data_IF_411901999641
#
_entry.id   IF_411901999641
#
_cell.length_a   1.000
_cell.length_b   1.000
_cell.length_c   1.000
_cell.angle_alpha   90.00
_cell.angle_beta   90.00
_cell.angle_gamma   90.00
#
_symmetry.space_group_name_H-M   'P 1'
#
loop_
_entity.id
_entity.type
_entity.pdbx_description
1 polymer ?
#
# COMPACT_ATOMS: atom_id res chain seq x y z
N UNK A 1 0.40 -28.74 4.99
CA UNK A 1 0.57 -27.34 6.11
C UNK A 1 -0.95 -26.99 5.60
N UNK A 2 -1.91 -26.63 6.56
CA UNK A 2 -3.44 -25.84 6.72
C UNK A 2 -3.53 -24.66 6.13
N UNK A 3 -2.17 -23.63 6.03
CA UNK A 3 -2.82 -22.69 5.91
C UNK A 3 -2.08 -22.06 4.64
N UNK A 4 -1.07 -22.33 3.98
CA UNK A 4 -0.82 -22.28 2.45
C UNK A 4 -0.60 -23.50 2.00
N UNK A 5 0.02 -23.51 0.41
CA UNK A 5 0.54 -24.49 -0.52
C UNK A 5 1.51 -23.86 -1.06
N UNK A 6 2.87 -24.77 -1.54
CA UNK A 6 4.06 -24.11 -2.70
C UNK A 6 3.77 -23.57 -3.62
N UNK A 7 2.22 -23.59 -4.30
CA UNK A 7 1.88 -22.60 -5.32
C UNK A 7 1.02 -21.67 -4.93
N UNK A 8 0.90 -21.21 -3.70
CA UNK A 8 0.49 -20.35 -2.96
C UNK A 8 1.13 -18.92 -3.38
N UNK A 9 1.00 -17.91 -3.96
CA UNK A 9 1.42 -16.46 -3.72
C UNK A 9 1.17 -15.67 -2.43
N UNK A 10 1.96 -15.64 -1.30
CA UNK A 10 1.78 -15.06 -0.15
C UNK A 10 2.37 -13.47 -0.23
N UNK A 11 0.92 -12.81 -0.54
CA UNK A 11 1.35 -11.35 -0.08
C UNK A 11 1.60 -10.93 1.85
N UNK A 12 2.73 -10.15 2.32
CA UNK A 12 2.93 -9.68 3.30
C UNK A 12 2.54 -8.47 3.35
N UNK A 13 1.50 -8.05 3.66
CA UNK A 13 1.16 -6.40 3.70
C UNK A 13 1.26 -6.04 5.46
N UNK A 14 2.52 -5.32 5.42
CA UNK A 14 3.58 -4.23 6.45
C UNK A 14 2.68 -2.75 6.22
N UNK A 15 2.95 -1.94 7.65
CA UNK A 15 2.54 -0.78 7.71
C UNK A 15 4.05 -0.24 7.55
N UNK A 16 4.32 0.75 6.83
CA UNK A 16 5.43 1.07 6.38
C UNK A 16 5.01 2.75 7.47
N UNK A 17 3.95 3.47 7.23
CA UNK A 17 4.27 4.47 7.47
C UNK A 17 4.52 5.10 9.15
N UNK A 18 5.37 6.25 9.03
CA UNK A 18 5.94 6.56 10.38
C UNK A 18 7.45 5.53 10.86
N UNK A 19 7.94 5.60 9.07
CA UNK A 19 9.31 4.87 9.07
C UNK A 19 10.29 5.40 10.38
N UNK A 20 10.66 3.77 10.41
CA UNK A 20 11.72 3.60 11.69
C UNK A 20 11.31 3.79 13.25
N UNK A 21 9.96 4.72 13.37
CA UNK A 21 9.39 5.03 14.44
C UNK A 21 8.51 4.00 14.81
N UNK A 22 7.25 3.78 14.12
CA UNK A 22 5.83 3.82 14.66
C UNK A 22 5.45 2.50 13.00
N UNK A 23 6.33 2.00 12.28
CA UNK A 23 6.11 1.29 11.23
C UNK A 23 6.76 -0.47 11.71
N UNK A 24 6.01 -1.21 11.12
CA UNK A 24 6.30 -2.58 11.22
C UNK A 24 7.75 -2.53 10.57
N UNK A 25 8.48 -3.40 11.75
CA UNK A 25 10.11 -3.76 11.79
C UNK A 25 10.10 -4.84 10.83
N UNK A 26 11.37 -4.40 10.11
CA UNK A 26 11.36 -5.78 8.92
C UNK A 26 12.17 -6.44 9.73
N UNK A 27 12.47 -6.77 11.37
CA UNK A 27 13.26 -8.05 11.50
C UNK A 27 11.92 -8.79 12.07
N UNK A 28 10.95 -8.40 12.42
CA UNK A 28 9.69 -8.97 12.03
C UNK A 28 9.14 -9.83 10.87
N UNK A 29 9.04 -9.06 9.60
CA UNK A 29 8.73 -9.77 8.67
C UNK A 29 10.17 -10.60 7.92
N UNK A 30 11.35 -10.82 8.75
CA UNK A 30 12.54 -11.96 8.64
C UNK A 30 11.80 -13.06 8.87
N UNK A 31 11.10 -13.13 10.45
CA UNK A 31 10.88 -13.94 10.90
C UNK A 31 9.81 -14.79 10.05
N UNK A 32 8.48 -13.96 8.95
CA UNK A 32 7.75 -14.30 8.44
C UNK A 32 8.45 -15.15 7.36
N UNK A 33 9.10 -14.91 6.56
CA UNK A 33 10.14 -14.83 5.66
C UNK A 33 10.13 -16.35 5.68
N UNK A 34 10.98 -16.57 6.64
CA UNK A 34 11.78 -17.79 7.20
C UNK A 34 10.78 -18.76 7.76
N UNK A 35 9.61 -18.92 8.11
CA UNK A 35 8.50 -19.35 8.69
C UNK A 35 8.44 -19.85 7.00
N UNK A 36 7.63 -19.00 6.28
CA UNK A 36 7.07 -19.06 5.14
C UNK A 36 8.22 -20.59 3.97
N UNK A 37 9.42 -19.74 3.96
CA UNK A 37 10.09 -20.70 3.47
C UNK A 37 10.58 -22.27 4.24
N UNK A 38 10.87 -21.96 5.44
CA UNK A 38 10.75 -23.23 6.25
C UNK A 38 9.94 -24.26 5.67
N UNK A 39 8.46 -23.63 5.45
CA UNK A 39 7.59 -24.18 5.30
C UNK A 39 7.37 -24.60 3.86
N UNK A 40 8.26 -24.53 2.78
CA UNK A 40 8.23 -24.83 1.39
C UNK A 40 7.42 -24.06 0.25
N UNK A 41 7.51 -22.57 1.05
CA UNK A 41 6.95 -21.81 -0.12
C UNK A 41 8.15 -21.16 -0.86
N UNK A 42 8.16 -20.87 -2.35
CA UNK A 42 8.92 -20.86 -3.01
C UNK A 42 9.44 -19.05 -2.78
N UNK A 43 10.73 -18.62 -2.82
CA UNK A 43 10.63 -17.60 -2.74
C UNK A 43 10.17 -16.14 -3.38
N UNK A 44 10.11 -16.61 -4.86
CA UNK A 44 9.66 -16.14 -5.65
C UNK A 44 8.11 -15.36 -5.41
N UNK A 45 7.18 -16.63 -4.84
CA UNK A 45 5.98 -16.81 -4.27
C UNK A 45 5.77 -15.48 -3.32
N UNK A 46 6.65 -15.03 -2.33
CA UNK A 46 6.64 -14.15 -1.89
C UNK A 46 7.04 -12.21 -1.89
N UNK A 47 5.99 -11.69 -1.76
CA UNK A 47 5.84 -10.69 -2.16
C UNK A 47 5.91 -9.72 -0.72
N UNK A 48 6.73 -8.92 -0.28
CA UNK A 48 6.06 -7.83 0.48
C UNK A 48 5.74 -6.47 0.32
N UNK A 49 4.58 -6.01 0.54
CA UNK A 49 3.87 -4.87 -0.04
C UNK A 49 2.80 -3.71 1.08
N UNK A 50 2.74 -2.66 0.45
CA UNK A 50 2.26 -1.49 1.06
C UNK A 50 1.42 -0.80 -0.71
N UNK A 51 0.67 0.13 0.34
CA UNK A 51 0.18 1.34 -0.73
C UNK A 51 1.11 2.24 -1.04
N UNK A 52 1.92 2.76 -0.67
CA UNK A 52 3.14 3.54 -1.33
C UNK A 52 4.43 2.73 -1.29
N UNK A 53 5.18 2.91 -2.59
CA UNK A 53 6.56 2.29 -2.90
C UNK A 53 7.64 3.34 -2.03
N UNK A 54 7.45 4.15 -1.89
CA UNK A 54 7.99 5.13 -1.44
C UNK A 54 8.58 5.00 0.11
N UNK A 55 7.00 4.65 0.89
CA UNK A 55 7.22 4.02 2.35
C UNK A 55 7.51 3.27 2.39
N UNK A 56 7.50 2.29 1.98
CA UNK A 56 8.71 0.96 1.83
C UNK A 56 9.88 0.92 1.98
N UNK A 57 10.45 1.64 1.64
CA UNK A 57 11.48 2.34 0.87
C UNK A 57 11.74 3.11 2.39
N UNK A 58 11.63 3.76 2.56
CA UNK A 58 11.84 4.85 4.11
C UNK A 58 11.87 3.90 5.06
N UNK A 59 11.00 2.64 4.87
CA UNK A 59 10.98 2.09 6.11
C UNK A 59 11.63 0.85 6.22
N UNK A 60 12.74 0.85 5.25
CA UNK A 60 13.67 0.12 5.06
C UNK A 60 13.65 -1.25 4.16
N UNK A 61 12.31 -1.48 3.71
CA UNK A 61 11.93 -2.58 2.48
C UNK A 61 12.90 -2.01 1.65
N UNK A 62 13.90 -3.06 1.02
CA UNK A 62 14.77 -2.64 0.09
C UNK A 62 15.39 -3.96 -0.41
N UNK A 63 15.09 -4.30 -1.97
CA UNK A 63 15.98 -5.56 -2.40
C UNK A 63 17.32 -5.72 -2.30
N UNK A 64 17.74 -4.62 -1.41
CA UNK A 64 18.86 -4.90 -0.61
C UNK A 64 19.06 -5.77 0.37
N UNK A 65 17.79 -4.85 1.27
CA UNK A 65 17.81 -5.73 2.32
C UNK A 65 16.80 -7.18 2.63
N UNK A 66 15.94 -7.18 1.71
CA UNK A 66 15.32 -8.46 1.22
C UNK A 66 15.98 -8.92 -0.22
N UNK A 67 16.73 -9.71 -0.80
CA UNK A 67 17.35 -10.30 -1.29
C UNK A 67 16.36 -11.51 -2.50
N UNK A 68 16.27 -11.33 -3.49
CA UNK A 68 15.06 -12.30 -4.03
C UNK A 68 13.66 -12.28 -3.76
N UNK A 69 13.20 -11.39 -2.59
CA UNK A 69 11.75 -11.25 -2.27
C UNK A 69 11.64 -10.03 -3.17
N UNK A 70 9.76 -9.83 -4.07
CA UNK A 70 9.42 -8.87 -4.34
C UNK A 70 9.01 -7.94 -3.25
N UNK A 71 9.24 -6.54 -3.41
CA UNK A 71 8.61 -5.41 -2.62
C UNK A 71 7.80 -4.75 -3.77
N UNK A 72 6.62 -4.47 -3.40
CA UNK A 72 6.04 -3.54 -4.57
C UNK A 72 4.84 -3.03 -3.79
N UNK A 73 4.66 -1.51 -4.01
CA UNK A 73 4.07 -0.72 -3.94
C UNK A 73 2.62 -0.38 -4.73
N UNK A 74 1.71 -0.45 -4.70
CA UNK A 74 0.37 -0.13 -5.49
C UNK A 74 0.92 1.15 -6.06
N UNK A 75 0.87 2.24 -5.43
CA UNK A 75 1.40 3.68 -5.95
C UNK A 75 3.16 4.01 -6.11
N UNK A 76 3.59 4.90 -7.16
CA UNK A 76 4.50 5.32 -7.29
C UNK A 76 4.84 6.96 -7.22
N UNK A 77 5.75 7.56 -6.38
CA UNK A 77 6.11 8.50 -7.23
C UNK A 77 7.12 8.95 -7.76
N UNK A 78 7.24 9.47 -8.57
CA UNK A 78 9.08 10.14 -9.50
C UNK A 78 9.53 10.78 -8.29
N UNK A 79 10.74 10.43 -7.88
CA UNK A 79 11.81 10.31 -7.13
C UNK A 79 11.89 11.93 -6.98
N UNK A 80 12.11 13.08 -8.13
CA UNK A 80 12.07 14.58 -8.19
C UNK A 80 10.99 15.20 -8.17
N UNK A 81 10.98 15.28 -7.20
CA UNK A 81 10.27 16.63 -6.72
C UNK A 81 11.28 17.80 -6.98
N UNK A 82 10.82 18.80 -7.94
CA UNK A 82 11.59 20.23 -8.55
C UNK A 82 11.90 21.01 -6.84
N UNK A 83 13.28 21.40 -6.35
CA UNK A 83 13.35 22.16 -5.41
C UNK A 83 12.43 23.43 -5.39
N UNK A 84 11.43 23.68 -4.42
CA UNK A 84 10.88 25.08 -3.42
C UNK A 84 9.66 25.12 -4.64
N UNK A 85 8.71 24.20 -4.26
CA UNK A 85 6.97 24.79 -4.06
C UNK A 85 6.31 23.18 -3.75
N UNK A 86 5.73 23.20 -2.62
CA UNK A 86 4.07 22.82 -2.55
C UNK A 86 3.77 21.66 -2.95
N UNK A 87 4.11 20.40 -2.45
CA UNK A 87 2.92 19.21 -2.92
C UNK A 87 2.72 19.50 -4.60
N UNK A 88 3.72 19.71 -5.10
CA UNK A 88 3.47 19.60 -6.80
C UNK A 88 2.97 18.24 -6.93
N UNK A 89 1.70 18.30 -7.21
CA UNK A 89 1.58 17.24 -7.72
C UNK A 89 1.66 15.98 -8.86
N UNK A 90 2.47 16.87 -9.54
CA UNK A 90 3.10 16.71 -10.74
C UNK A 90 4.10 14.87 -10.29
N UNK A 91 4.26 14.53 -9.31
CA UNK A 91 5.33 13.42 -8.71
C UNK A 91 4.42 12.26 -9.04
N UNK A 92 2.93 12.41 -8.96
CA UNK A 92 2.29 11.29 -9.13
C UNK A 92 1.55 11.56 -10.69
N UNK A 93 1.66 12.30 -11.42
CA UNK A 93 1.33 12.06 -12.73
C UNK A 93 2.57 12.06 -13.67
N UNK A 94 2.18 11.26 -15.00
CA UNK A 94 2.80 10.68 -16.53
C UNK A 94 2.58 12.56 -16.96
N UNK A 95 3.56 12.52 -18.54
CA UNK A 95 3.92 13.80 -19.15
C UNK A 95 2.19 14.25 -19.72
N UNK A 96 1.08 13.09 -19.74
CA UNK A 96 -0.02 13.13 -20.28
C UNK A 96 -1.14 13.41 -19.44
N UNK A 97 -0.27 13.59 -17.97
CA UNK A 97 -1.79 14.05 -17.18
C UNK A 97 -2.51 13.45 -16.49
N UNK A 98 -1.94 11.71 -16.77
CA UNK A 98 -2.49 10.49 -15.83
C UNK A 98 -1.97 10.20 -14.81
N UNK A 99 -2.33 9.88 -13.90
CA UNK A 99 -1.66 9.10 -12.79
C UNK A 99 -0.83 7.97 -12.79
N UNK A 100 0.48 7.83 -12.76
CA UNK A 100 1.45 7.18 -13.35
C UNK A 100 1.06 5.27 -12.42
N UNK A 101 0.31 5.71 -11.43
CA UNK A 101 -0.23 3.89 -11.20
C UNK A 101 -1.49 3.59 -11.36
N UNK A 102 -2.55 4.84 -12.29
CA UNK A 102 -3.79 3.87 -12.58
C UNK A 102 -3.38 2.33 -13.03
N UNK A 103 -2.59 1.89 -13.98
CA UNK A 103 -2.73 0.45 -14.15
C UNK A 103 -2.41 -0.50 -13.08
N UNK A 104 -1.99 -0.04 -12.42
CA UNK A 104 -2.06 -1.07 -11.16
C UNK A 104 -3.58 -1.11 -9.88
N UNK A 105 -4.91 -0.56 -10.09
CA UNK A 105 -5.75 -0.82 -9.83
C UNK A 105 -6.80 -1.12 -10.76
N UNK A 106 -7.68 -2.41 -10.12
CA UNK A 106 -8.84 -3.00 -10.72
C UNK A 106 -9.79 -2.23 -11.13
N UNK A 107 -10.15 -1.83 -12.15
CA UNK A 107 -11.35 -1.07 -12.40
C UNK A 107 -12.46 -1.67 -12.13
N UNK A 108 -12.89 -3.00 -12.02
CA UNK A 108 -13.77 -3.72 -12.02
C UNK A 108 -13.98 -4.33 -10.32
N UNK A 109 -12.93 -3.88 -9.57
CA UNK A 109 -13.32 -4.59 -7.96
C UNK A 109 -12.81 -2.68 -7.40
N UNK A 110 -14.14 -2.24 -6.96
CA UNK A 110 -14.34 -1.03 -6.09
C UNK A 110 -15.32 -1.23 -5.13
N UNK A 111 -15.22 0.11 -4.25
CA UNK A 111 -16.22 0.61 -3.21
C UNK A 111 -16.36 1.98 -3.61
N UNK A 112 -17.91 2.65 -3.03
CA UNK A 112 -18.01 3.60 -3.59
C UNK A 112 -18.32 4.66 -1.71
N UNK A 113 -18.36 5.63 -1.62
CA UNK A 113 -18.74 6.74 -0.72
C UNK A 113 -19.20 8.00 -1.51
N UNK A 114 -19.74 8.66 -0.89
CA UNK A 114 -20.86 9.96 -1.43
C UNK A 114 -19.91 11.44 -0.74
N UNK A 115 -19.11 10.95 -0.83
CA UNK A 115 -17.60 12.10 0.21
C UNK A 115 -17.01 13.11 -1.18
N UNK A 116 -17.46 13.61 -2.20
CA UNK A 116 -16.65 14.25 -2.90
C UNK A 116 -17.31 15.56 -3.03
N UNK A 117 -16.75 16.52 -1.53
CA UNK A 117 -16.80 17.75 -0.79
C UNK A 117 -15.65 18.61 -1.59
N UNK A 118 -15.71 20.09 -1.31
CA UNK A 118 -14.77 20.82 -1.94
C UNK A 118 -13.66 20.69 -1.05
N UNK A 119 -13.82 20.14 0.31
CA UNK A 119 -12.73 20.17 1.26
C UNK A 119 -11.39 18.79 0.57
N UNK A 120 -12.05 18.19 -0.52
CA UNK A 120 -10.86 17.04 -0.92
C UNK A 120 -10.24 17.26 -2.09
N UNK A 121 -10.73 18.53 -2.65
CA UNK A 121 -9.99 19.38 -3.61
C UNK A 121 -8.63 19.45 -3.64
N UNK A 122 -8.38 19.87 -3.00
CA UNK A 122 -6.49 19.87 -2.74
C UNK A 122 -6.02 18.52 -2.64
N UNK A 123 -6.70 17.19 -2.39
CA UNK A 123 -6.01 15.84 -2.18
C UNK A 123 -6.54 15.30 -3.95
N UNK A 124 -6.86 15.87 -4.62
CA UNK A 124 -7.33 14.97 -5.96
C UNK A 124 -6.68 14.65 -6.66
N UNK A 125 -5.22 15.24 -6.29
CA UNK A 125 -3.93 14.32 -7.62
C UNK A 125 -3.31 14.13 -6.76
N UNK A 126 -3.58 13.29 -5.84
CA UNK A 126 -3.35 12.36 -4.93
C UNK A 126 -4.48 10.96 -5.42
N UNK A 127 -5.26 11.22 -5.75
CA UNK A 127 -6.56 10.05 -6.29
C UNK A 127 -5.66 9.48 -7.60
N UNK A 128 -5.86 8.56 -7.38
CA UNK A 128 -5.40 7.43 -8.83
C UNK A 128 -6.77 8.15 -10.13
N UNK A 129 -7.64 7.87 -9.84
CA UNK A 129 -8.72 8.45 -10.49
C UNK A 129 -9.63 9.65 -9.80
N UNK A 130 -10.41 10.43 -10.69
CA UNK A 130 -11.08 11.42 -9.93
C UNK A 130 -12.78 10.41 -9.79
N UNK A 131 -13.44 11.09 -8.68
CA UNK A 131 -14.56 10.80 -8.40
C UNK A 131 -14.93 10.05 -7.17
N UNK A 132 -16.02 9.16 -6.83
CA UNK A 132 -16.46 8.38 -5.42
C UNK A 132 -15.74 7.28 -5.23
N UNK A 133 -15.17 6.74 -6.38
CA UNK A 133 -14.53 5.51 -6.42
C UNK A 133 -13.57 4.95 -5.77
N UNK A 134 -13.24 4.03 -4.93
CA UNK A 134 -11.99 3.59 -4.52
C UNK A 134 -11.93 2.52 -4.98
N UNK A 135 -10.64 2.09 -5.52
CA UNK A 135 -10.32 0.97 -6.62
C UNK A 135 -8.97 -0.06 -5.93
N UNK A 136 -9.24 -1.36 -5.79
CA UNK A 136 -8.64 -2.34 -5.25
C UNK A 136 -7.79 -2.15 -6.14
N UNK A 137 -6.09 -2.66 -5.44
CA UNK A 137 -4.78 -3.12 -6.10
C UNK A 137 -4.84 -4.07 -7.25
N UNK A 138 -4.70 -4.38 -7.89
CA UNK A 138 -4.69 -5.63 -8.93
C UNK A 138 -3.82 -6.83 -8.19
N UNK A 139 -2.66 -6.33 -7.30
CA UNK A 139 -1.85 -7.25 -6.66
C UNK A 139 -2.80 -8.30 -5.64
N UNK A 140 -3.62 -7.42 -5.18
CA UNK A 140 -4.72 -8.12 -4.31
C UNK A 140 -5.75 -9.14 -4.74
N UNK A 141 -6.03 -8.10 -5.88
CA UNK A 141 -7.06 -9.02 -6.76
C UNK A 141 -6.92 -9.96 -7.85
N UNK A 142 -5.94 -9.77 -8.07
CA UNK A 142 -5.20 -10.94 -9.26
C UNK A 142 -4.23 -11.75 -9.39
N UNK A 143 -3.84 -11.15 -8.27
CA UNK A 143 -2.13 -11.90 -8.06
C UNK A 143 -1.89 -12.60 -6.69
N UNK A 144 -2.12 -12.20 -5.55
CA UNK A 144 -2.40 -12.98 -3.90
C UNK A 144 -2.92 -13.75 -3.81
N UNK A 145 -2.81 -15.12 -3.88
CA UNK A 145 -3.60 -15.89 -3.14
C UNK A 145 -3.78 -15.87 -1.77
N UNK A 146 -3.31 -15.63 -1.07
CA UNK A 146 -2.23 -15.08 0.56
C UNK A 146 -2.36 -13.86 0.78
N UNK A 147 -2.92 -13.35 1.92
CA UNK A 147 -2.32 -12.09 2.58
C UNK A 147 -2.01 -12.63 4.31
N UNK A 148 -0.63 -11.73 4.39
CA UNK A 148 0.05 -12.39 5.83
C UNK A 148 -0.35 -10.65 6.47
N UNK A 149 -1.35 -10.07 7.42
CA UNK A 149 -1.06 -8.69 7.39
C UNK A 149 -0.47 -8.52 9.12
N UNK A 150 0.77 -7.74 9.11
CA UNK A 150 1.48 -7.15 10.20
C UNK A 150 1.46 -5.80 9.97
N UNK A 151 -0.08 -5.24 10.99
CA UNK A 151 -0.32 -3.95 10.84
C UNK A 151 0.79 -3.54 12.41
N UNK A 152 0.73 -2.34 12.57
CA UNK A 152 1.49 -1.70 14.06
C UNK A 152 0.26 -1.14 14.86
N UNK A 153 -0.41 -1.31 16.02
CA UNK A 153 -1.11 -1.41 17.22
C UNK A 153 -0.74 0.14 17.00
N UNK A 154 -1.38 1.09 16.70
CA UNK A 154 -1.11 2.46 17.88
C UNK A 154 -2.25 3.53 17.50
N UNK A 155 -2.03 4.30 18.26
CA UNK A 155 -3.28 5.78 18.18
C UNK A 155 -2.72 6.61 16.97
N UNK A 156 -4.11 7.28 16.53
CA UNK A 156 -3.67 8.39 15.71
C UNK A 156 -4.53 8.86 15.23
N UNK A 157 -4.82 10.40 14.66
CA UNK A 157 -5.66 11.86 15.09
C UNK A 157 -7.30 11.10 14.74
N UNK A 158 -7.29 9.58 13.82
CA UNK A 158 -8.65 9.48 13.31
C UNK A 158 -9.06 7.89 14.52
N UNK A 159 -8.34 7.95 15.56
CA UNK A 159 -8.44 7.08 16.61
C UNK A 159 -7.24 5.45 16.61
N UNK A 160 -8.08 4.50 16.64
CA UNK A 160 -6.81 3.49 16.71
C UNK A 160 -6.41 3.01 14.87
N UNK A 161 -5.86 2.61 15.26
CA UNK A 161 -4.73 1.79 13.96
C UNK A 161 -4.49 0.26 13.94
N UNK A 162 -5.03 -0.24 13.13
CA UNK A 162 -4.71 -1.42 13.59
C UNK A 162 -4.65 -2.70 12.63
N UNK A 163 -4.98 -4.10 12.53
CA UNK A 163 -5.36 -5.04 11.31
C UNK A 163 -6.09 -4.54 10.41
N UNK A 164 -7.56 -4.11 10.94
CA UNK A 164 -8.38 -3.67 9.12
C UNK A 164 -8.18 -2.62 8.96
N UNK A 165 -7.41 -1.29 9.46
CA UNK A 165 -7.45 -0.39 9.03
C UNK A 165 -6.01 -0.83 7.99
N UNK A 166 -5.24 -1.59 8.33
CA UNK A 166 -3.51 -1.67 7.66
C UNK A 166 -4.16 -2.05 6.17
N UNK A 167 -5.04 -3.26 6.28
CA UNK A 167 -5.04 -3.87 5.32
C UNK A 167 -6.67 -3.14 4.07
N UNK A 168 -7.59 -2.95 5.07
CA UNK A 168 -8.29 -2.21 4.34
C UNK A 168 -8.19 -1.00 3.54
N UNK A 169 -7.22 -0.13 3.87
CA UNK A 169 -6.89 1.20 3.27
C UNK A 169 -5.74 0.91 3.00
N UNK A 170 -4.71 -0.11 2.78
CA UNK A 170 -3.40 -0.05 2.00
C UNK A 170 -4.17 -1.10 0.95
N UNK A 171 -5.39 -1.85 0.97
CA UNK A 171 -5.44 -2.48 -0.60
C UNK A 171 -5.99 -1.42 -1.35
N UNK A 172 -6.35 -0.22 -1.03
CA UNK A 172 -7.37 0.86 -2.37
C UNK A 172 -6.97 1.70 -2.49
N UNK A 173 -7.15 2.30 -3.91
CA UNK A 173 -6.35 4.09 -3.96
C UNK A 173 -7.14 4.59 -3.27
N UNK A 174 -7.21 6.26 -3.58
CA UNK A 174 -8.23 7.05 -3.28
C UNK A 174 -9.02 7.07 -1.69
N UNK A 175 -7.87 7.15 -0.96
CA UNK A 175 -8.12 7.08 0.78
C UNK A 175 -8.85 8.61 1.41
N UNK A 176 -7.92 9.44 0.86
CA UNK A 176 -7.95 10.79 1.38
C UNK A 176 -9.52 11.00 1.62
N UNK A 177 -10.29 10.84 1.26
CA UNK A 177 -11.89 11.00 1.73
C UNK A 177 -11.99 10.20 2.68
N UNK A 178 -11.75 9.14 3.54
CA UNK A 178 -11.67 8.38 4.35
C UNK A 178 -10.92 8.65 5.72
N UNK A 179 -10.28 9.67 5.95
CA UNK A 179 -9.57 10.44 6.34
C UNK A 179 -10.04 11.66 6.79
N UNK A 180 -11.54 12.44 6.78
CA UNK A 180 -12.28 13.30 7.30
C UNK A 180 -12.70 12.99 8.27
N UNK A 181 -13.07 14.14 9.37
CA UNK A 181 -13.90 13.82 10.26
C UNK A 181 -15.24 13.39 10.35
N UNK A 182 -16.14 13.58 9.09
CA UNK A 182 -17.33 13.90 8.20
C UNK A 182 -17.59 12.32 8.87
N UNK A 183 -16.96 11.49 8.09
CA UNK A 183 -17.21 10.13 8.29
C UNK A 183 -17.10 8.74 9.24
N UNK A 184 -16.96 9.30 9.93
CA UNK A 184 -16.44 8.67 10.95
C UNK A 184 -17.42 8.99 12.61
#
# INVERSE_FOLDING_TARGET
NLLFTKDDVVGIKVNPAGAGIISTRPEVVDVVIDWLLGNGLPKQNIIIWDRFDMMLKDAGYTPERFPGIKIEGLQTMVEKLPEGDNADHSAWLDKDGNHISAGNFDRDVYYWADVDGPKDLPYLNQHVFNGKYSYFGKLVTQKLTKIINIPVFKNTGNGVSMATKNLGYGAICNTNRLHTPLFF
#
